data_IF_078246767600
#
_entry.id   IF_078246767600
#
_cell.length_a   1.000
_cell.length_b   1.000
_cell.length_c   1.000
_cell.angle_alpha   90.00
_cell.angle_beta   90.00
_cell.angle_gamma   90.00
#
_symmetry.space_group_name_H-M   'P 1'
#
loop_
_entity.id
_entity.type
_entity.pdbx_description
1 polymer ?
#
# COMPACT_ATOMS: atom_id res chain seq x y z
N UNK A 1 0.44 -11.09 15.67
CA UNK A 1 0.05 -9.82 15.08
C UNK A 1 1.14 -9.00 14.07
N UNK A 2 0.95 -8.97 12.89
CA UNK A 2 2.03 -8.40 11.45
C UNK A 2 1.63 -7.24 11.15
N UNK A 3 2.20 -6.44 10.15
CA UNK A 3 2.32 -5.49 9.43
C UNK A 3 2.07 -5.63 8.16
N UNK A 4 1.17 -5.79 7.72
CA UNK A 4 1.48 -5.39 6.30
C UNK A 4 1.35 -4.26 5.12
N UNK A 5 1.70 -3.89 4.25
CA UNK A 5 2.45 -2.61 3.50
C UNK A 5 2.34 -2.82 2.04
N UNK A 6 1.56 -2.27 1.48
CA UNK A 6 1.51 -1.97 -0.09
C UNK A 6 1.81 -0.20 0.32
N UNK A 7 2.56 -0.19 -1.14
CA UNK A 7 3.28 0.68 -1.78
C UNK A 7 3.00 0.29 -3.20
N UNK A 8 2.52 1.77 -4.07
CA UNK A 8 2.31 1.66 -5.54
C UNK A 8 2.54 3.08 -5.81
N UNK A 9 3.17 3.78 -6.57
CA UNK A 9 3.90 4.59 -7.24
C UNK A 9 3.08 4.74 -8.72
N UNK A 10 2.61 5.54 -9.54
CA UNK A 10 2.62 6.09 -10.58
C UNK A 10 3.19 6.97 -10.81
N UNK A 11 4.25 6.94 -11.01
CA UNK A 11 5.77 7.98 -11.43
C UNK A 11 5.74 8.93 -12.85
N UNK A 12 4.74 8.11 -13.87
CA UNK A 12 4.77 8.18 -15.22
C UNK A 12 3.73 7.54 -16.21
N UNK A 13 2.63 8.45 -15.99
CA UNK A 13 1.32 8.00 -17.24
C UNK A 13 1.73 8.77 -18.38
N UNK A 14 2.28 7.77 -18.97
CA UNK A 14 2.78 7.59 -20.44
C UNK A 14 1.25 6.83 -21.05
N UNK A 15 0.96 7.32 -22.23
CA UNK A 15 -0.67 7.02 -22.85
C UNK A 15 -0.90 5.54 -23.35
N UNK A 16 0.24 4.46 -23.03
CA UNK A 16 0.07 3.15 -23.25
C UNK A 16 -0.56 2.14 -21.95
N UNK A 17 -0.87 2.38 -20.84
CA UNK A 17 -0.98 1.41 -19.88
C UNK A 17 -2.12 0.83 -19.43
N UNK A 18 -2.67 0.01 -20.37
CA UNK A 18 -3.70 -0.78 -20.70
C UNK A 18 -3.75 -1.97 -19.18
N UNK A 19 -1.98 -2.31 -18.63
CA UNK A 19 -2.36 -3.03 -17.82
C UNK A 19 -1.50 -2.85 -16.21
N UNK A 20 -1.08 -1.42 -15.92
CA UNK A 20 -0.53 -1.32 -14.63
C UNK A 20 -1.84 -0.74 -13.47
N UNK A 21 -1.10 -2.18 -12.90
CA UNK A 21 -1.82 -1.89 -11.18
C UNK A 21 -2.60 -0.55 -10.83
N UNK A 22 -3.77 -0.87 -10.72
CA UNK A 22 -4.39 0.15 -10.00
C UNK A 22 -4.98 -0.06 -8.31
N UNK A 23 -4.28 0.14 -7.76
CA UNK A 23 -4.29 -0.02 -5.94
C UNK A 23 -5.63 0.93 -5.78
N UNK A 24 -6.21 1.95 -6.11
CA UNK A 24 -6.91 2.81 -5.85
C UNK A 24 -8.25 3.17 -6.76
N UNK A 25 -9.46 3.80 -6.13
CA UNK A 25 -10.30 4.08 -6.88
C UNK A 25 -10.24 5.93 -7.59
N UNK A 26 -8.97 6.69 -7.18
CA UNK A 26 -8.89 7.80 -6.90
C UNK A 26 -7.59 8.24 -7.69
N UNK A 27 -7.13 9.46 -7.87
CA UNK A 27 -6.23 9.43 -8.34
C UNK A 27 -4.94 9.73 -7.62
N UNK A 28 -4.22 8.81 -7.99
CA UNK A 28 -2.89 9.20 -6.71
C UNK A 28 -1.36 9.14 -7.60
N UNK A 29 -0.28 9.97 -7.02
CA UNK A 29 0.87 9.70 -7.27
C UNK A 29 1.76 8.87 -6.65
N UNK A 30 1.41 8.82 -5.05
CA UNK A 30 1.95 7.61 -4.18
C UNK A 30 0.84 7.15 -3.44
N UNK A 31 0.44 5.83 -3.30
CA UNK A 31 -0.44 5.01 -2.75
C UNK A 31 0.69 4.10 -1.61
N UNK A 32 -0.25 4.78 -0.18
CA UNK A 32 0.83 3.60 0.53
C UNK A 32 -0.72 3.37 1.45
N UNK A 33 -0.74 2.07 2.34
CA UNK A 33 -1.64 1.60 3.07
C UNK A 33 -0.56 0.32 3.91
N UNK A 34 -0.76 0.57 4.91
CA UNK A 34 0.01 -0.07 6.19
C UNK A 34 -1.31 -0.72 6.90
N UNK A 35 -1.31 -1.89 7.45
CA UNK A 35 -2.47 -2.48 8.09
C UNK A 35 -1.75 -3.57 9.13
N UNK A 36 -1.90 -3.18 10.33
CA UNK A 36 -1.51 -4.40 11.39
C UNK A 36 -2.82 -5.22 11.60
N UNK A 37 -2.66 -6.74 11.10
CA UNK A 37 -3.24 -7.77 11.54
C UNK A 37 -2.88 -9.03 11.70
N UNK A 38 -3.72 -9.87 11.78
CA UNK A 38 -3.06 -11.72 12.07
C UNK A 38 -2.81 -12.30 11.06
N UNK A 39 -3.59 -11.67 10.21
CA UNK A 39 -3.66 -12.53 8.61
C UNK A 39 -3.36 -11.80 7.10
N UNK A 40 -3.43 -11.49 6.21
CA UNK A 40 -3.57 -11.33 4.97
C UNK A 40 -5.20 -11.08 4.43
N UNK A 41 -5.75 -11.81 4.84
CA UNK A 41 -6.96 -11.73 4.50
C UNK A 41 -8.02 -10.66 5.62
N UNK A 42 -7.46 -10.76 7.04
CA UNK A 42 -7.78 -9.33 7.73
C UNK A 42 -7.45 -8.22 7.71
N UNK A 43 -6.48 -8.35 6.67
CA UNK A 43 -5.41 -6.93 6.86
C UNK A 43 -6.61 -6.44 5.13
N UNK A 44 -7.03 -6.70 4.24
CA UNK A 44 -7.36 -6.90 3.70
C UNK A 44 -8.83 -6.00 3.73
N UNK A 45 -9.96 -7.23 4.32
CA UNK A 45 -10.89 -6.89 5.40
C UNK A 45 -11.04 -5.60 5.66
N UNK A 46 -9.80 -5.06 6.74
CA UNK A 46 -9.87 -3.71 7.50
C UNK A 46 -9.93 -2.30 6.37
N UNK A 47 -9.00 -2.70 5.05
CA UNK A 47 -8.98 -1.62 4.05
C UNK A 47 -10.24 -1.83 3.48
N UNK A 48 -11.05 -2.82 3.14
CA UNK A 48 -12.23 -2.43 2.85
C UNK A 48 -13.61 -1.71 3.53
N UNK A 49 -13.27 -2.41 4.91
CA UNK A 49 -13.76 -1.25 5.72
C UNK A 49 -13.94 0.10 5.55
N UNK A 50 -12.79 0.59 5.60
CA UNK A 50 -12.79 1.92 5.37
C UNK A 50 -13.15 2.90 4.48
N UNK A 51 -13.41 1.57 3.27
CA UNK A 51 -14.70 2.06 2.17
C UNK A 51 -13.55 3.73 1.46
N UNK A 52 -12.28 3.60 1.74
CA UNK A 52 -11.62 4.45 1.42
C UNK A 52 -11.31 4.88 -0.32
N UNK A 53 -12.15 3.72 -0.84
CA UNK A 53 -11.64 3.46 -2.40
C UNK A 53 -10.67 2.48 -2.76
N UNK A 54 -9.71 1.73 -2.12
CA UNK A 54 -8.75 0.59 -1.62
C UNK A 54 -9.77 -0.45 -2.69
N UNK A 55 -8.47 -0.70 -3.94
CA UNK A 55 -9.38 -1.98 -4.88
C UNK A 55 -8.28 -3.53 -4.08
N UNK A 56 -9.28 -3.84 -3.71
CA UNK A 56 -8.90 -5.55 -2.50
C UNK A 56 -8.26 -6.05 -3.84
N UNK A 57 -8.52 -6.48 -4.74
CA UNK A 57 -8.59 -7.43 -5.47
C UNK A 57 -6.74 -7.44 -6.16
N UNK A 58 -6.92 -5.81 -6.71
CA UNK A 58 -5.33 -5.56 -7.10
C UNK A 58 -4.28 -5.51 -5.83
N UNK A 59 -4.91 -5.11 -4.78
CA UNK A 59 -3.68 -5.18 -3.54
C UNK A 59 -3.65 -6.42 -3.21
N UNK A 60 -4.58 -7.64 -3.61
CA UNK A 60 -4.10 -8.86 -3.18
C UNK A 60 -3.07 -9.58 -4.23
N UNK A 61 -3.15 -9.04 -5.44
CA UNK A 61 -2.29 -9.07 -6.47
C UNK A 61 -0.60 -8.87 -6.26
N UNK A 62 -0.46 -7.30 -5.79
CA UNK A 62 0.63 -6.57 -5.56
C UNK A 62 1.58 -7.19 -4.80
N UNK A 63 0.97 -8.16 -3.97
CA UNK A 63 1.92 -9.05 -2.59
C UNK A 63 2.38 -7.58 -1.49
N UNK A 64 1.87 -7.64 -0.32
CA UNK A 64 2.31 -6.74 0.40
C UNK A 64 3.89 -7.24 0.81
N UNK A 65 4.49 -6.46 1.36
CA UNK A 65 5.70 -6.63 2.57
C UNK A 65 5.00 -6.50 3.74
N UNK A 66 5.50 -8.29 4.31
CA UNK A 66 4.92 -8.52 5.73
C UNK A 66 6.09 -8.17 6.83
N UNK A 67 5.40 -8.13 7.64
CA UNK A 67 6.96 -7.51 9.10
C UNK A 67 6.14 -8.26 10.08
N UNK A 68 7.41 -9.39 10.82
CA UNK A 68 5.99 -9.38 12.06
C UNK A 68 6.61 -8.71 13.50
N UNK A 69 5.68 -8.59 14.09
CA UNK A 69 5.60 -7.66 15.27
C UNK A 69 6.40 -8.24 16.69
N UNK A 70 6.75 -9.19 16.27
CA UNK A 70 7.40 -10.07 17.54
C UNK A 70 8.89 -9.10 17.68
N UNK A 71 9.21 -8.97 16.83
CA UNK A 71 10.68 -8.54 17.13
C UNK A 71 11.02 -6.56 16.99
N UNK A 72 11.11 -6.26 17.72
CA UNK A 72 11.52 -4.12 17.52
C UNK A 72 12.20 -3.94 15.99
N UNK A 73 11.35 -3.22 14.72
CA UNK A 73 11.87 -2.90 13.90
C UNK A 73 11.76 -1.59 13.43
N UNK A 74 12.06 -0.97 12.27
CA UNK A 74 11.86 -0.02 11.80
C UNK A 74 10.69 -0.43 10.45
N UNK A 75 9.37 0.07 10.22
CA UNK A 75 8.18 -0.82 9.71
C UNK A 75 8.35 0.42 8.48
N UNK A 76 8.32 1.72 8.60
CA UNK A 76 8.19 2.60 7.51
C UNK A 76 8.72 3.78 8.21
N UNK A 77 9.46 4.84 7.02
CA UNK A 77 10.03 6.14 7.28
C UNK A 77 9.94 6.82 5.96
N UNK A 78 9.55 8.26 6.02
CA UNK A 78 8.97 8.78 4.83
C UNK A 78 9.81 10.16 5.54
N UNK A 79 9.93 11.14 4.15
CA UNK A 79 11.16 12.47 4.27
C UNK A 79 10.12 13.29 2.85
N UNK A 80 9.12 13.72 2.86
CA UNK A 80 8.57 14.29 1.40
C UNK A 80 9.25 16.00 1.48
N UNK A 81 9.42 16.52 0.77
CA UNK A 81 10.05 17.70 -0.20
C UNK A 81 10.97 18.34 0.59
N UNK A 82 12.01 17.17 1.51
CA UNK A 82 13.53 17.78 1.73
C UNK A 82 13.96 18.36 0.28
N UNK A 83 14.39 19.57 0.91
CA UNK A 83 15.31 21.02 0.16
C UNK A 83 16.38 20.57 0.81
N UNK A 84 17.24 19.10 0.67
CA UNK A 84 18.88 19.30 1.34
C UNK A 84 19.01 20.44 1.32
N UNK A 85 19.84 21.20 2.02
CA UNK A 85 20.65 22.52 1.62
C UNK A 85 22.02 21.95 1.14
#
# INVERSE_FOLDING_TARGET
MKVYVWRHNKTYHSHSMINEPCVQNHFYLDALAIVAAESLEEALSKLAEQNAGWRIEDLRALTPRVYDLDVPQVIFTDVRGSIAE
#
